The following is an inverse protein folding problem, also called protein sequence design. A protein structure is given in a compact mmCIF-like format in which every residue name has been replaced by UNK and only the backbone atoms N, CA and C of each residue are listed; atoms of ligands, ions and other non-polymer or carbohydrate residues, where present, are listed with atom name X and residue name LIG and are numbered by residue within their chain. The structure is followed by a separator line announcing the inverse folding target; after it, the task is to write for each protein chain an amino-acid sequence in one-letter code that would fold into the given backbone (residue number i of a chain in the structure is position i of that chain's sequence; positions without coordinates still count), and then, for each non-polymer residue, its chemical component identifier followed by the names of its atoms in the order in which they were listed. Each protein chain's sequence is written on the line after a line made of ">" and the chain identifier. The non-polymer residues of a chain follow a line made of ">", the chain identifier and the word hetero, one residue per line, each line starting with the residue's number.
data_IF_542099173968
#
_entry.id   IF_542099173968
#
_cell.length_a   1.000
_cell.length_b   1.000
_cell.length_c   1.000
_cell.angle_alpha   90.00
_cell.angle_beta   90.00
_cell.angle_gamma   90.00
#
_symmetry.space_group_name_H-M   'P 1'
#
loop_
_entity.id
_entity.type
_entity.pdbx_description
1 polymer ?
#
# COMPACT_ATOMS: atom_id res chain seq x y z
N UNK A 1 -3.27 -17.76 -23.98
CA UNK A 1 -2.44 -16.61 -23.92
C UNK A 1 -2.43 -16.09 -22.41
N UNK A 2 -0.85 -16.11 -22.36
CA UNK A 2 -0.84 -15.81 -20.52
C UNK A 2 -1.21 -14.35 -20.74
N UNK A 3 -1.79 -13.67 -19.59
CA UNK A 3 -2.38 -12.10 -19.37
C UNK A 3 -1.15 -11.71 -18.64
N UNK A 4 -0.81 -10.53 -19.18
CA UNK A 4 0.28 -9.41 -18.78
C UNK A 4 0.26 -9.03 -17.37
N UNK A 5 -0.99 -9.26 -17.18
CA UNK A 5 -1.47 -8.57 -15.53
C UNK A 5 -1.39 -9.68 -14.55
N UNK A 6 -1.13 -11.21 -14.79
CA UNK A 6 -0.79 -11.77 -13.77
C UNK A 6 0.71 -11.75 -13.45
N UNK A 7 1.38 -11.10 -14.69
CA UNK A 7 3.19 -11.22 -14.74
C UNK A 7 3.68 -9.61 -13.36
N UNK A 8 3.15 -8.65 -13.21
CA UNK A 8 2.96 -7.41 -13.15
C UNK A 8 2.70 -7.75 -11.46
N UNK A 9 3.52 -7.22 -10.10
CA UNK A 9 3.21 -7.42 -8.47
C UNK A 9 3.24 -5.79 -8.41
N UNK A 10 2.40 -5.53 -7.59
CA UNK A 10 2.13 -3.73 -7.44
C UNK A 10 3.51 -3.40 -6.59
N UNK A 11 3.00 -4.64 -5.53
CA UNK A 11 4.22 -4.36 -4.19
C UNK A 11 5.48 -5.33 -4.60
N UNK A 12 6.11 -5.46 -5.86
CA UNK A 12 6.75 -6.20 -6.28
C UNK A 12 8.19 -6.77 -5.58
N UNK A 13 9.02 -7.32 -5.52
CA UNK A 13 10.20 -7.69 -5.12
C UNK A 13 10.98 -7.30 -6.55
N UNK A 14 12.09 -6.59 -6.42
CA UNK A 14 13.20 -6.80 -4.41
C UNK A 14 13.22 -6.30 -3.55
N UNK A 15 12.42 -4.95 -3.48
CA UNK A 15 12.52 -4.04 -2.37
C UNK A 15 11.26 -4.06 -1.51
N UNK A 16 11.31 -5.55 -1.05
CA UNK A 16 10.55 -5.06 0.34
C UNK A 16 10.51 -4.18 1.55
N UNK A 17 9.81 -4.01 2.35
CA UNK A 17 9.95 -2.94 3.46
C UNK A 17 11.55 -3.11 4.16
N UNK A 18 11.35 -4.75 4.19
CA UNK A 18 12.97 -4.92 5.03
C UNK A 18 14.30 -4.56 4.86
N UNK A 19 14.51 -4.28 2.75
CA UNK A 19 15.23 -3.94 2.45
C UNK A 19 15.60 -2.49 2.33
N UNK A 20 14.60 -1.35 3.05
CA UNK A 20 14.72 -0.15 3.36
C UNK A 20 15.42 -0.07 4.61
N UNK A 21 16.39 1.35 4.36
CA UNK A 21 17.06 1.85 5.83
C UNK A 21 15.59 1.80 6.86
N UNK A 22 16.26 1.69 8.22
CA UNK A 22 15.27 1.64 9.40
C UNK A 22 14.20 3.46 9.44
N UNK A 23 15.29 4.35 9.64
CA UNK A 23 15.19 5.31 9.11
C UNK A 23 13.86 5.65 8.24
N UNK A 24 13.74 5.08 7.15
CA UNK A 24 12.61 5.28 5.86
C UNK A 24 11.72 4.25 6.04
N UNK A 25 11.73 3.14 6.54
CA UNK A 25 10.68 2.41 6.81
C UNK A 25 9.42 3.10 7.17
N UNK A 26 9.63 4.02 8.07
CA UNK A 26 8.13 4.64 8.78
C UNK A 26 7.31 5.19 8.27
N UNK A 27 8.25 6.22 6.88
CA UNK A 27 7.88 7.10 6.08
C UNK A 27 7.29 6.32 4.12
N UNK A 28 7.76 5.28 4.45
CA UNK A 28 7.27 3.90 3.35
C UNK A 28 5.90 3.42 4.02
N UNK A 29 5.82 3.41 5.35
CA UNK A 29 4.55 2.81 5.88
C UNK A 29 3.42 3.58 5.70
N UNK A 30 3.90 4.92 5.99
CA UNK A 30 3.15 5.89 6.30
C UNK A 30 2.26 6.64 4.55
N UNK A 31 3.15 6.24 3.66
CA UNK A 31 2.75 6.51 2.15
C UNK A 31 2.22 5.40 1.41
N UNK A 32 2.29 4.29 1.79
CA UNK A 32 1.34 2.85 1.61
C UNK A 32 -0.01 2.92 2.23
N UNK A 33 -0.07 3.48 3.67
CA UNK A 33 -1.22 3.27 4.28
C UNK A 33 -2.30 4.88 3.28
N UNK A 34 -1.54 5.75 3.27
CA UNK A 34 -2.02 6.67 2.45
C UNK A 34 -2.98 6.00 1.10
N UNK A 35 -1.75 5.85 0.31
CA UNK A 35 -2.30 5.37 -0.64
C UNK A 35 -3.20 3.75 -0.85
N UNK A 36 -3.41 3.33 0.02
CA UNK A 36 -4.38 2.15 0.19
C UNK A 36 -5.56 3.20 0.57
N UNK A 37 -5.88 4.16 1.12
CA UNK A 37 -6.93 4.34 1.28
C UNK A 37 -7.49 5.36 0.89
N UNK A 38 -6.48 6.22 -0.11
CA UNK A 38 -6.78 7.25 -1.10
C UNK A 38 -7.00 6.81 -2.54
N UNK A 39 -6.76 5.96 -2.52
CA UNK A 39 -6.47 5.01 -3.79
C UNK A 39 -7.01 4.37 -4.18
N UNK A 40 -6.62 2.74 -3.31
CA UNK A 40 -7.30 1.21 -3.46
C UNK A 40 -8.27 1.35 -2.78
N UNK A 41 -8.81 1.59 -1.56
CA UNK A 41 -10.27 1.34 -1.21
C UNK A 41 -11.27 2.01 -1.55
N UNK A 42 -10.83 3.21 -2.04
CA UNK A 42 -11.93 3.82 -3.22
C UNK A 42 -12.71 3.93 -4.28
N UNK A 43 -11.32 2.84 -5.20
CA UNK A 43 -11.65 2.21 -6.71
C UNK A 43 -11.99 0.75 -6.47
N UNK A 44 -12.00 -0.11 -5.23
CA UNK A 44 -12.32 -0.94 -5.15
C UNK A 44 -13.72 -1.47 -4.45
N UNK A 45 -14.14 -1.22 -5.55
CA UNK A 45 -16.04 -1.76 -5.59
C UNK A 45 -16.26 -3.36 -6.48
N UNK A 46 -17.17 -3.90 -5.75
CA UNK A 46 -17.12 -5.06 -6.60
C UNK A 46 -19.20 -5.31 -6.56
N UNK A 47 -19.39 -6.36 -7.34
CA UNK A 47 -21.06 -6.23 -7.22
C UNK A 47 -21.63 -6.34 -6.21
N UNK A 48 -20.93 -7.36 -5.50
CA UNK A 48 -20.83 -8.27 -4.32
C UNK A 48 -20.91 -7.25 -2.66
N UNK A 49 -22.37 -6.81 -2.14
CA UNK A 49 -22.84 -5.91 -1.44
C UNK A 49 -21.75 -6.55 -0.21
N UNK A 50 -21.86 -7.86 0.04
CA UNK A 50 -21.31 -8.53 1.50
C UNK A 50 -19.14 -8.25 1.54
N UNK A 51 -19.65 -8.11 0.00
CA UNK A 51 -17.69 -8.40 0.00
C UNK A 51 -17.72 -7.11 -0.29
N UNK A 52 -17.95 -5.81 -0.47
CA UNK A 52 -18.13 -4.64 -0.11
C UNK A 52 -18.07 -3.95 1.45
N UNK A 53 -18.51 -4.66 2.11
CA UNK A 53 -18.75 -4.32 3.73
C UNK A 53 -17.84 -5.17 4.28
N UNK A 54 -16.91 -6.05 3.95
CA UNK A 54 -15.38 -6.28 4.24
C UNK A 54 -14.57 -5.91 3.97
N UNK A 55 -14.65 -5.03 3.07
CA UNK A 55 -13.40 -4.16 1.98
C UNK A 55 -14.02 -2.91 3.28
N UNK A 56 -15.19 -2.03 2.92
CA UNK A 56 -14.85 -1.18 3.79
C UNK A 56 -14.75 -1.43 5.30
N UNK A 57 -14.76 -2.90 6.15
CA UNK A 57 -14.25 -2.92 7.64
C UNK A 57 -12.29 -3.26 7.51
N UNK A 58 -12.20 -3.28 6.49
CA UNK A 58 -10.35 -3.38 6.39
C UNK A 58 -9.86 -2.06 6.38
N UNK A 59 -10.76 -1.19 5.19
CA UNK A 59 -10.32 0.16 4.92
C UNK A 59 -10.73 1.23 6.19
N UNK A 60 -11.13 0.74 7.41
CA UNK A 60 -11.68 0.97 8.45
C UNK A 60 -10.44 0.73 9.56
N UNK A 61 -9.82 -0.39 9.33
CA UNK A 61 -8.74 -0.31 10.66
C UNK A 61 -7.65 -0.02 9.22
N UNK A 62 -7.54 0.32 8.44
CA UNK A 62 -6.50 0.97 7.62
C UNK A 62 -6.33 2.26 7.92
N UNK A 63 -7.54 3.19 8.13
CA UNK A 63 -8.04 4.55 8.36
C UNK A 63 -6.98 4.87 9.84
N UNK A 64 -7.43 3.75 10.84
CA UNK A 64 -7.04 3.86 12.18
C UNK A 64 -5.12 4.28 12.16
N UNK A 65 -5.04 3.12 11.22
CA UNK A 65 -3.32 3.07 10.73
C UNK A 65 -2.34 4.31 10.64
N UNK A 66 -3.44 5.07 9.58
CA UNK A 66 -3.23 5.99 8.43
C UNK A 66 -2.98 7.40 9.99
N UNK A 67 -3.99 7.11 10.43
CA UNK A 67 -4.18 8.33 11.69
C UNK A 67 -2.76 8.43 12.44
N UNK A 68 -2.32 7.38 13.06
CA UNK A 68 -1.74 7.13 14.06
C UNK A 68 -0.24 7.66 13.10
N UNK A 69 0.11 6.86 12.40
CA UNK A 69 1.13 7.66 11.35
C UNK A 69 1.49 8.89 10.49
N UNK A 70 0.19 9.77 10.38
CA UNK A 70 -0.11 11.12 10.87
C UNK A 70 0.43 11.38 11.39
N UNK A 71 0.16 11.67 12.74
CA UNK A 71 0.63 11.85 13.88
C UNK A 71 2.03 11.73 13.99
N UNK A 72 2.43 10.43 13.79
CA UNK A 72 3.87 10.19 14.00
C UNK A 72 4.75 11.46 13.12
N UNK A 73 4.06 11.51 11.76
CA UNK A 73 4.71 12.36 10.77
C UNK A 73 4.74 13.59 11.15
N UNK A 74 3.31 14.50 12.21
CA UNK A 74 3.69 16.16 12.14
C UNK A 74 4.42 15.82 13.56
N UNK A 75 4.57 15.12 14.37
CA UNK A 75 5.37 15.10 15.10
C UNK A 75 7.12 14.97 15.07
N UNK A 76 7.41 14.92 13.79
CA UNK A 76 8.87 14.45 13.32
C UNK A 76 9.52 13.51 13.61
N UNK A 77 8.83 12.25 13.49
CA UNK A 77 9.19 10.92 14.49
C UNK A 77 9.32 10.22 13.14
N UNK A 78 8.78 10.43 12.13
CA UNK A 78 8.78 9.56 10.62
C UNK A 78 9.83 10.92 9.63
N UNK A 79 11.22 10.57 9.52
CA UNK A 79 11.66 11.33 8.75
C UNK A 79 11.71 10.44 7.34
N UNK A 80 11.54 11.16 6.19
CA UNK A 80 11.10 10.83 4.59
C UNK A 80 12.73 11.16 3.96
N UNK A 81 13.40 10.42 3.71
CA UNK A 81 14.46 10.28 2.80
C UNK A 81 14.24 10.09 1.80
N UNK A 82 15.31 10.10 0.23
CA UNK A 82 15.43 9.54 -0.59
C UNK A 82 14.83 8.30 -1.27
N UNK A 83 15.06 7.47 -0.16
CA UNK A 83 14.67 5.84 -0.40
C UNK A 83 13.30 5.83 -0.54
N UNK A 84 12.97 6.53 0.56
CA UNK A 84 11.38 6.25 1.04
C UNK A 84 10.64 6.45 -0.24
N UNK A 85 10.87 7.80 -0.73
CA UNK A 85 10.33 8.11 -2.17
C UNK A 85 10.68 7.26 -2.96
N UNK A 86 11.89 7.20 -3.70
CA UNK A 86 12.16 6.33 -4.29
C UNK A 86 11.31 4.92 -4.47
N UNK A 87 11.14 4.61 -3.54
CA UNK A 87 10.33 3.14 -3.40
C UNK A 87 9.14 3.11 -3.83
N UNK A 88 8.49 4.17 -2.81
CA UNK A 88 7.26 5.06 -3.09
C UNK A 88 6.76 5.12 -4.61
N UNK A 89 7.61 6.16 -5.07
CA UNK A 89 7.44 6.18 -6.64
C UNK A 89 7.24 5.12 -7.41
N UNK A 90 7.84 3.83 -7.26
CA UNK A 90 8.28 2.62 -7.68
C UNK A 90 6.42 1.67 -8.12
N UNK A 91 5.75 2.06 -6.86
CA UNK A 91 4.47 1.16 -6.31
C UNK A 91 3.44 2.14 -7.14
N UNK A 92 3.41 3.47 -7.08
CA UNK A 92 2.31 4.42 -7.61
C UNK A 92 3.00 4.23 -9.00
N UNK A 93 3.77 3.86 -9.94
CA UNK A 93 4.18 3.42 -11.01
C UNK A 93 3.71 2.23 -11.53
N UNK A 94 3.98 1.37 -10.79
CA UNK A 94 3.06 -0.18 -11.24
C UNK A 94 1.93 -0.22 -11.04
N UNK A 95 0.78 0.81 -10.23
CA UNK A 95 -0.29 1.01 -10.03
C UNK A 95 -0.96 1.76 -10.88
N UNK A 96 -0.38 3.26 -11.67
CA UNK A 96 -0.33 3.91 -12.58
C UNK A 96 -0.63 3.23 -14.19
N UNK A 97 0.76 1.88 -14.13
CA UNK A 97 0.67 1.48 -15.52
C UNK A 97 -0.75 0.00 -15.85
N UNK A 98 -1.93 0.10 -14.84
CA UNK A 98 -2.85 -0.51 -14.60
C UNK A 98 -4.26 0.28 -15.00
N UNK A 99 -5.44 -0.14 -15.52
CA UNK A 99 -7.01 0.56 -15.50
C UNK A 99 -6.61 0.70 -14.03
N UNK A 100 -7.46 1.91 -13.36
CA UNK A 100 -8.24 2.05 -11.39
C UNK A 100 -8.42 0.97 -10.95
N UNK A 101 -9.35 0.73 -11.68
CA UNK A 101 -10.09 -0.48 -10.90
C UNK A 101 -9.47 -2.03 -10.87
N UNK A 102 -9.14 -2.21 -12.42
CA UNK A 102 -8.12 -3.47 -12.10
C UNK A 102 -6.65 -3.20 -11.35
N UNK A 103 -6.24 -2.13 -10.76
CA UNK A 103 -4.77 -1.73 -10.06
C UNK A 103 -5.23 -2.11 -8.50
N UNK A 104 -6.56 -1.37 -8.34
CA UNK A 104 -7.27 -1.57 -7.06
C UNK A 104 -7.54 -2.63 -6.37
N UNK A 105 -8.08 -3.29 -7.74
CA UNK A 105 -8.50 -5.51 -7.10
C UNK A 105 -7.45 -5.53 -6.95
N UNK A 106 -6.36 -5.71 -7.52
CA UNK A 106 -4.93 -6.09 -7.26
C UNK A 106 -4.35 -5.62 -6.44
N UNK A 107 -3.86 -4.67 -5.97
CA UNK A 107 -3.27 -3.90 -4.31
C UNK A 107 -3.74 -4.68 -3.08
N UNK A 108 -5.48 -4.81 -3.32
CA UNK A 108 -6.25 -5.66 -2.79
C UNK A 108 -6.04 -7.25 -2.48
N UNK A 109 -5.70 -7.66 -3.67
CA UNK A 109 -5.63 -8.89 -3.64
C UNK A 109 -3.76 -9.21 -2.91
N UNK A 110 -3.06 -8.30 -2.77
CA UNK A 110 -1.31 -8.24 -2.74
C UNK A 110 -1.24 -7.76 -1.29
N UNK A 111 -2.68 -7.90 0.19
CA UNK A 111 -2.07 -6.90 1.22
C UNK A 111 -2.03 -7.81 2.28
N UNK A 112 -1.93 -9.38 1.89
CA UNK A 112 -0.74 -10.31 2.45
C UNK A 112 0.63 -9.97 2.57
N UNK A 113 1.19 -9.22 1.14
CA UNK A 113 2.68 -8.81 1.22
C UNK A 113 2.54 -7.58 2.00
N UNK A 114 1.95 -7.18 1.95
CA UNK A 114 1.64 -5.44 3.07
C UNK A 114 1.44 -5.84 4.22
N UNK A 115 0.82 -6.82 4.78
CA UNK A 115 0.94 -7.09 6.25
C UNK A 115 2.06 -8.37 6.75
N UNK A 116 2.87 -8.74 5.33
CA UNK A 116 4.15 -9.47 5.73
C UNK A 116 5.26 -8.59 6.03
N UNK A 117 5.36 -7.25 5.07
CA UNK A 117 6.42 -6.43 5.34
C UNK A 117 6.07 -5.29 6.87
N UNK A 118 4.75 -5.33 7.31
CA UNK A 118 4.98 -4.84 8.21
C UNK A 118 5.20 -5.89 9.39
N UNK A 119 4.92 -6.73 9.45
CA UNK A 119 5.49 -7.60 10.42
C UNK A 119 6.85 -8.05 10.93
N UNK A 120 7.52 -8.21 9.53
CA UNK A 120 8.82 -8.40 9.62
C UNK A 120 9.85 -6.94 9.51
N UNK A 121 8.99 -5.98 9.81
CA UNK A 121 9.68 -4.44 9.97
C UNK A 121 9.84 -4.22 11.28
N UNK A 122 9.25 -4.49 12.15
CA UNK A 122 8.77 -4.16 13.33
C UNK A 122 9.95 -4.73 14.23
#
# INVERSE_FOLDING_TARGET
>A
ARDPIRTLSILSYPHSLHKVKSSDRCCVTHHLFNFYIDKVFKHCKTEDSYVNRKISSIANSFLSVKRKLEQCHEQNKCMCGQESTEKFKQILVNYEGLNVTSAAIKSLGELDILLDWMEKSG
#
